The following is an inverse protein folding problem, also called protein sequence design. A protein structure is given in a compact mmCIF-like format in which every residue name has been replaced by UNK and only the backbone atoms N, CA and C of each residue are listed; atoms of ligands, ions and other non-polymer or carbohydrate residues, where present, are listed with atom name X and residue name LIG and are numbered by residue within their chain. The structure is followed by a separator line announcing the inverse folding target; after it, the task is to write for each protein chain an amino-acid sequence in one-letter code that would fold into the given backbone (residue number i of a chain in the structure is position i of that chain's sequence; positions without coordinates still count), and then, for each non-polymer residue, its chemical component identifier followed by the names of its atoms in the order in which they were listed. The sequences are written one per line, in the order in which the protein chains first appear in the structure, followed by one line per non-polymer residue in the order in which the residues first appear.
data_IF_456766312275
#
_entry.id   IF_456766312275
#
_cell.length_a   1.000
_cell.length_b   1.000
_cell.length_c   1.000
_cell.angle_alpha   90.00
_cell.angle_beta   90.00
_cell.angle_gamma   90.00
#
_symmetry.space_group_name_H-M   'P 1'
#
loop_
_entity.id
_entity.type
_entity.pdbx_description
1 polymer ?
#
# COMPACT_ATOMS: atom_id res chain seq x y z
N UNK A 1 17.35 -3.05 -19.27
CA UNK A 1 16.16 -1.79 -18.87
C UNK A 1 16.49 -1.08 -18.21
N UNK A 2 17.02 -0.09 -17.76
CA UNK A 2 17.09 0.78 -16.65
C UNK A 2 16.00 1.25 -16.07
N UNK A 3 16.04 0.62 -14.65
CA UNK A 3 14.93 1.14 -13.54
C UNK A 3 14.55 2.44 -13.76
N UNK A 4 13.39 3.11 -14.23
CA UNK A 4 13.62 5.06 -13.90
C UNK A 4 13.09 4.90 -12.64
N UNK A 5 14.23 5.57 -12.31
CA UNK A 5 14.36 6.50 -10.62
C UNK A 5 12.79 6.93 -10.53
N UNK A 6 12.35 6.58 -9.69
CA UNK A 6 10.72 7.05 -8.90
C UNK A 6 11.03 8.16 -8.92
N UNK A 7 9.45 8.99 -9.62
CA UNK A 7 9.44 10.60 -10.09
C UNK A 7 9.82 10.88 -9.23
N UNK A 8 10.86 12.04 -8.63
CA UNK A 8 10.66 13.00 -6.81
C UNK A 8 9.10 13.92 -7.43
N UNK A 9 8.47 13.33 -6.16
CA UNK A 9 7.34 14.19 -6.32
C UNK A 9 7.17 15.00 -5.04
N UNK A 10 7.08 16.55 -4.79
CA UNK A 10 6.59 17.04 -3.14
C UNK A 10 5.71 16.48 -2.34
N UNK A 11 5.11 16.56 -1.40
CA UNK A 11 4.12 15.51 -0.22
C UNK A 11 2.92 16.19 -1.37
N UNK A 12 3.01 17.16 -1.61
CA UNK A 12 1.54 17.88 -2.05
C UNK A 12 1.19 17.35 -3.70
N UNK A 13 2.40 17.27 -4.51
CA UNK A 13 2.23 16.56 -5.74
C UNK A 13 2.09 15.03 -5.49
N UNK A 14 2.46 14.81 -4.99
CA UNK A 14 2.53 13.56 -4.69
C UNK A 14 1.30 12.42 -4.40
N UNK A 15 0.12 13.30 -3.25
CA UNK A 15 -1.08 13.30 -2.87
C UNK A 15 -1.95 13.91 -4.27
N UNK A 16 -1.64 14.73 -5.05
CA UNK A 16 -2.89 15.08 -6.07
C UNK A 16 -2.42 14.25 -7.37
N UNK A 17 -0.86 13.37 -7.77
CA UNK A 17 -0.87 12.65 -8.44
C UNK A 17 -1.42 11.56 -8.23
N UNK A 18 -1.74 10.49 -6.99
CA UNK A 18 -2.46 9.50 -6.48
C UNK A 18 -4.23 10.15 -6.93
N UNK A 19 -4.41 10.77 -6.18
CA UNK A 19 -5.78 11.34 -6.68
C UNK A 19 -5.82 11.23 -7.82
N UNK A 20 -5.08 12.07 -8.90
CA UNK A 20 -5.47 12.27 -10.45
C UNK A 20 -5.53 10.97 -10.92
N UNK A 21 -4.36 9.98 -10.55
CA UNK A 21 -4.44 8.56 -11.23
C UNK A 21 -5.32 7.18 -10.73
N UNK A 22 -5.76 7.62 -9.67
CA UNK A 22 -7.45 6.90 -9.46
C UNK A 22 -8.60 7.51 -10.01
N UNK A 23 -8.49 8.92 -10.15
CA UNK A 23 -10.05 9.59 -11.32
C UNK A 23 -9.19 9.01 -12.48
N UNK A 24 -8.23 8.72 -13.09
CA UNK A 24 -7.97 8.06 -14.45
C UNK A 24 -8.15 6.94 -14.83
N UNK A 25 -8.49 6.06 -13.50
CA UNK A 25 -9.25 4.80 -13.87
C UNK A 25 -10.84 4.72 -13.86
N UNK A 26 -11.41 6.07 -14.23
CA UNK A 26 -12.87 6.35 -13.75
C UNK A 26 -13.56 5.89 -12.01
N UNK A 27 -12.38 5.95 -11.55
CA UNK A 27 -13.26 6.16 -10.20
C UNK A 27 -12.97 7.11 -9.56
N UNK A 28 -14.42 7.78 -9.03
CA UNK A 28 -14.44 8.99 -8.05
C UNK A 28 -14.45 9.19 -6.59
N UNK A 29 -13.44 9.23 -5.79
CA UNK A 29 -13.44 9.31 -4.40
C UNK A 29 -14.74 10.11 -3.98
N UNK A 30 -15.13 8.92 -2.92
CA UNK A 30 -15.89 9.98 -2.42
C UNK A 30 -15.45 10.82 -1.17
N UNK A 31 -16.29 12.55 -0.87
CA UNK A 31 -15.01 13.20 -0.16
C UNK A 31 -14.64 12.64 0.94
N UNK A 32 -15.53 12.35 1.78
CA UNK A 32 -14.75 11.47 3.13
C UNK A 32 -14.10 10.26 3.16
N UNK A 33 -14.15 9.49 1.51
CA UNK A 33 -13.18 8.47 1.75
C UNK A 33 -11.65 8.67 2.52
N UNK A 34 -10.96 7.52 2.45
CA UNK A 34 -9.69 7.63 3.10
C UNK A 34 -8.84 8.77 2.85
N UNK A 35 -8.49 8.36 1.00
CA UNK A 35 -7.83 8.89 -0.20
C UNK A 35 -8.14 10.56 0.18
N UNK A 36 -8.91 11.02 -0.02
CA UNK A 36 -9.73 12.74 -0.11
C UNK A 36 -9.33 13.08 1.09
N UNK A 37 -9.66 12.55 2.43
CA UNK A 37 -9.63 12.99 3.41
C UNK A 37 -7.75 12.88 3.66
N UNK A 38 -6.86 11.88 3.08
CA UNK A 38 -5.19 12.18 3.26
C UNK A 38 -4.54 12.81 2.62
N UNK A 39 -5.62 13.80 1.00
CA UNK A 39 -5.30 14.62 0.33
C UNK A 39 -5.33 16.29 0.53
N UNK A 40 -6.62 15.77 1.51
CA UNK A 40 -6.68 17.23 1.85
C UNK A 40 -5.29 17.98 3.42
N UNK A 41 -5.24 16.65 3.99
CA UNK A 41 -4.06 16.97 4.79
C UNK A 41 -2.56 17.36 4.46
N UNK A 42 -2.35 16.06 3.14
CA UNK A 42 -0.79 16.99 2.42
C UNK A 42 -1.30 18.22 1.83
N UNK A 43 -2.25 18.71 1.15
CA UNK A 43 -2.58 19.74 0.88
C UNK A 43 -3.01 20.89 0.75
N UNK A 44 -3.22 20.83 2.12
CA UNK A 44 -3.75 22.28 2.67
C UNK A 44 -3.09 23.21 2.55
N UNK A 45 -3.45 24.66 3.25
CA UNK A 45 -2.56 25.91 3.28
C UNK A 45 -1.42 25.78 4.12
N UNK A 46 -1.50 25.28 4.84
CA UNK A 46 -0.22 25.40 5.82
C UNK A 46 1.05 24.57 5.34
N UNK A 47 2.41 24.56 4.55
CA UNK A 47 3.67 24.55 4.36
C UNK A 47 4.08 23.16 5.40
N UNK A 48 3.61 23.99 7.06
CA UNK A 48 3.79 22.94 7.73
C UNK A 48 2.86 22.83 8.89
N UNK A 49 2.76 21.47 9.49
CA UNK A 49 1.60 20.77 9.97
C UNK A 49 2.65 20.81 11.36
N UNK A 50 2.43 21.68 12.42
CA UNK A 50 2.73 21.56 13.84
C UNK A 50 2.26 20.39 14.84
N UNK A 51 3.02 19.41 15.57
CA UNK A 51 2.92 18.03 16.48
C UNK A 51 1.18 18.67 17.20
N UNK A 52 1.13 19.48 17.66
CA UNK A 52 -0.12 19.77 18.07
C UNK A 52 -1.95 20.36 17.28
N UNK A 53 -1.46 20.43 15.99
CA UNK A 53 -2.09 20.62 15.00
C UNK A 53 -3.34 19.50 14.61
N UNK A 54 -4.79 19.44 14.42
CA UNK A 54 -5.58 18.56 14.55
C UNK A 54 -5.20 17.69 13.55
N UNK A 55 -4.57 17.58 12.23
CA UNK A 55 -4.05 16.98 11.57
C UNK A 55 -3.18 16.58 11.25
N UNK A 56 -2.17 16.37 12.66
CA UNK A 56 -0.70 16.01 12.63
C UNK A 56 -0.38 14.71 12.13
N UNK A 57 -1.93 13.67 13.00
CA UNK A 57 -1.46 12.17 12.69
C UNK A 57 -2.26 11.85 11.39
N UNK A 58 -2.91 12.65 11.22
CA UNK A 58 -3.56 12.18 9.44
C UNK A 58 -2.30 12.47 8.68
N UNK A 59 -1.51 13.57 8.57
CA UNK A 59 -0.86 13.87 7.34
C UNK A 59 0.75 12.83 7.55
N UNK A 60 0.83 12.42 8.85
CA UNK A 60 1.75 11.36 8.76
C UNK A 60 1.73 10.13 8.41
N UNK A 61 -0.14 9.40 8.57
CA UNK A 61 -0.02 8.40 8.09
C UNK A 61 -0.38 8.65 6.76
N UNK A 62 -0.69 10.25 5.94
CA UNK A 62 -1.35 10.04 4.58
C UNK A 62 0.44 10.07 3.54
N UNK A 63 1.38 10.57 4.77
CA UNK A 63 2.72 11.01 3.82
C UNK A 63 3.05 9.15 3.53
N UNK A 64 3.16 8.22 4.66
CA UNK A 64 3.22 6.94 3.98
C UNK A 64 2.40 6.14 3.01
N UNK A 65 1.46 6.23 3.30
CA UNK A 65 0.35 5.83 2.19
C UNK A 65 -0.19 6.27 1.00
N UNK A 66 0.56 7.76 0.70
CA UNK A 66 0.50 8.01 -0.09
C UNK A 66 1.97 7.85 -1.82
N UNK A 67 2.56 7.65 -0.67
CA UNK A 67 3.88 7.15 -0.81
C UNK A 67 3.99 5.68 -1.71
N UNK A 68 3.50 4.97 -0.82
CA UNK A 68 3.19 3.98 -1.26
C UNK A 68 2.01 3.48 -2.83
N UNK A 69 1.01 3.95 -2.40
CA UNK A 69 0.18 4.12 -3.85
C UNK A 69 0.54 5.07 -4.99
N UNK A 70 1.42 6.10 -4.66
CA UNK A 70 2.49 6.64 -5.54
C UNK A 70 3.56 5.89 -6.41
N UNK A 71 4.05 5.11 -5.80
CA UNK A 71 4.54 3.85 -6.41
C UNK A 71 3.99 2.40 -7.13
N UNK A 72 2.63 2.55 -6.46
CA UNK A 72 2.51 1.21 -7.09
C UNK A 72 1.74 1.50 -8.52
N UNK A 73 0.73 3.05 -8.83
CA UNK A 73 0.82 3.67 -9.84
C UNK A 73 1.90 4.05 -11.07
N UNK A 74 2.95 4.55 -10.40
CA UNK A 74 4.40 4.54 -11.36
C UNK A 74 4.53 3.36 -12.13
N UNK A 75 4.44 2.36 -11.06
CA UNK A 75 4.84 0.68 -12.22
C UNK A 75 3.46 0.26 -12.53
N UNK A 76 2.37 0.58 -12.28
CA UNK A 76 1.27 0.29 -12.94
C UNK A 76 0.76 0.99 -14.18
N UNK A 77 1.06 1.68 -14.84
CA UNK A 77 0.69 2.71 -16.07
C UNK A 77 0.42 1.93 -17.19
N UNK A 78 1.08 0.55 -17.56
CA UNK A 78 0.61 -0.16 -18.59
C UNK A 78 -0.85 -1.14 -17.77
N UNK A 79 -1.05 -1.48 -16.84
CA UNK A 79 -2.53 -2.40 -16.05
C UNK A 79 -3.38 -1.80 -16.06
N UNK A 80 -3.91 -0.46 -16.26
CA UNK A 80 -4.73 0.61 -16.13
C UNK A 80 -5.49 -0.21 -16.98
N UNK A 81 -5.70 -0.74 -17.88
CA UNK A 81 -6.80 -1.56 -18.49
C UNK A 81 -7.56 -2.88 -17.85
N UNK A 82 -6.78 -3.41 -16.94
CA UNK A 82 -7.04 -4.28 -16.28
C UNK A 82 -7.83 -4.51 -15.09
N UNK A 83 -9.37 -4.61 -15.41
CA UNK A 83 -10.55 -4.86 -14.32
C UNK A 83 -10.10 -5.52 -13.04
N UNK A 84 -9.62 -6.17 -12.80
CA UNK A 84 -8.91 -6.73 -11.10
C UNK A 84 -8.13 -5.77 -10.56
N UNK A 85 -7.22 -5.14 -11.51
CA UNK A 85 -6.56 -3.70 -10.88
C UNK A 85 -7.47 -2.69 -10.20
N UNK A 86 -8.30 -2.39 -11.14
CA UNK A 86 -8.95 -1.45 -10.95
C UNK A 86 -10.22 -1.52 -9.67
N UNK A 87 -10.90 -2.66 -9.68
CA UNK A 87 -11.32 -3.38 -8.33
C UNK A 87 -10.52 -3.24 -7.13
N UNK A 88 -9.42 -3.40 -7.29
CA UNK A 88 -8.65 -4.08 -6.40
C UNK A 88 -8.46 -1.83 -5.51
N UNK A 89 -7.75 -1.00 -6.50
CA UNK A 89 -8.03 0.16 -6.62
C UNK A 89 -8.69 0.34 -5.66
N UNK A 90 -9.82 0.40 -6.34
CA UNK A 90 -11.20 0.81 -5.56
C UNK A 90 -11.73 0.30 -4.12
N UNK A 91 -11.39 -0.98 -3.65
CA UNK A 91 -11.23 -1.34 -2.54
C UNK A 91 -10.48 -0.92 -1.46
N UNK A 92 -9.06 -0.04 -1.95
CA UNK A 92 -8.17 0.46 -1.16
C UNK A 92 -8.76 2.28 -0.34
N UNK A 93 -10.15 2.32 -0.95
CA UNK A 93 -10.65 3.50 -0.73
C UNK A 93 -11.87 3.36 0.76
N UNK A 94 -11.59 1.87 1.07
CA UNK A 94 -12.75 1.64 2.12
C UNK A 94 -12.63 1.95 3.62
N UNK A 95 -11.42 2.00 3.99
CA UNK A 95 -10.99 2.12 5.20
C UNK A 95 -10.84 3.26 5.89
N UNK A 96 -10.70 3.26 7.49
CA UNK A 96 -10.43 4.53 7.69
C UNK A 96 -9.11 5.56 7.82
N UNK A 97 -9.08 6.62 7.62
CA UNK A 97 -7.85 7.18 7.79
C UNK A 97 -6.66 7.06 8.41
N UNK A 98 -6.73 6.72 10.16
CA UNK A 98 -5.68 6.36 10.90
C UNK A 98 -6.21 4.45 10.92
N UNK A 99 -4.90 3.74 10.96
CA UNK A 99 -5.18 2.51 11.16
C UNK A 99 -5.65 1.86 12.56
N UNK A 100 -5.55 2.58 13.59
CA UNK A 100 -6.31 2.43 14.38
C UNK A 100 -7.45 2.04 15.11
N UNK A 101 -8.73 2.87 13.63
CA UNK A 101 -9.80 2.87 13.85
C UNK A 101 -10.48 1.54 13.77
N UNK A 102 -9.55 1.02 12.41
CA UNK A 102 -10.17 -0.31 11.81
C UNK A 102 -9.87 -1.85 12.37
N UNK A 103 -9.95 -1.77 13.65
CA UNK A 103 -9.45 -2.79 14.53
C UNK A 103 -9.45 -4.22 14.35
N UNK A 104 -10.91 -4.37 13.55
CA UNK A 104 -10.70 -5.72 12.85
C UNK A 104 -10.96 -5.96 11.32
N UNK A 105 -11.65 -5.44 10.85
CA UNK A 105 -11.55 -5.14 9.35
C UNK A 105 -10.94 -4.24 8.84
N UNK A 106 -10.05 -4.09 7.74
CA UNK A 106 -8.96 -3.04 7.08
C UNK A 106 -8.78 -3.76 5.83
N UNK A 107 -9.48 -3.97 5.16
CA UNK A 107 -9.86 -4.71 3.65
C UNK A 107 -9.10 -3.54 2.91
N UNK A 108 -9.65 -2.09 2.77
CA UNK A 108 -8.77 -1.02 1.91
C UNK A 108 -6.78 -1.25 2.26
N UNK A 109 -6.72 -1.77 3.46
CA UNK A 109 -5.22 -1.65 3.63
C UNK A 109 -4.35 -2.74 3.58
N UNK A 110 -5.59 -3.81 3.68
CA UNK A 110 -4.66 -5.40 3.18
C UNK A 110 -5.04 -4.89 1.39
N UNK A 111 -5.99 -5.03 0.86
CA UNK A 111 -5.66 -4.95 -0.59
C UNK A 111 -4.33 -3.88 -1.15
N UNK A 112 -4.55 -2.65 -0.16
CA UNK A 112 -3.38 -1.60 -0.74
C UNK A 112 -1.64 -2.43 -0.10
N UNK A 113 -1.37 -3.06 0.37
CA UNK A 113 -0.53 -4.43 0.90
C UNK A 113 -0.22 -5.26 -0.48
N UNK A 114 -1.05 -5.77 -0.76
CA UNK A 114 -1.35 -6.61 -1.86
C UNK A 114 -0.91 -5.96 -3.55
N UNK A 115 -1.26 -4.50 -3.98
CA UNK A 115 -1.09 -3.63 -4.92
C UNK A 115 0.34 -3.42 -4.81
N UNK A 116 1.00 -3.37 -3.44
CA UNK A 116 2.13 -2.71 -3.35
C UNK A 116 3.38 -3.91 -3.58
N UNK A 117 2.71 -5.24 -3.04
CA UNK A 117 3.94 -6.16 -3.61
C UNK A 117 3.60 -6.77 -4.91
N UNK A 118 2.19 -6.56 -5.61
CA UNK A 118 2.54 -6.42 -6.94
C UNK A 118 3.40 -5.43 -7.66
N UNK A 119 3.64 -4.67 -7.15
CA UNK A 119 4.49 -2.85 -7.98
C UNK A 119 5.83 -3.43 -7.56
N UNK A 120 6.31 -3.81 -7.01
CA UNK A 120 7.70 -4.49 -6.27
C UNK A 120 7.73 -5.45 -7.11
N UNK A 121 6.52 -6.52 -7.43
CA UNK A 121 7.16 -7.36 -8.83
C UNK A 121 7.46 -6.88 -10.03
N UNK A 122 6.96 -6.10 -10.72
CA UNK A 122 6.57 -4.87 -11.44
C UNK A 122 8.27 -4.63 -11.91
N UNK A 123 8.02 -3.62 -10.62
CA UNK A 123 9.96 -2.19 -10.39
C UNK A 123 11.12 -3.63 -10.47
N UNK A 124 10.90 -4.76 -10.51
CA UNK A 124 11.92 -5.85 -10.35
C UNK A 124 11.70 -6.67 -11.53
N UNK A 125 10.96 -6.31 -12.52
CA UNK A 125 10.81 -6.70 -14.29
C UNK A 125 10.24 -8.75 -14.07
N UNK A 126 9.62 -8.57 -12.53
CA UNK A 126 9.02 -10.36 -12.61
C UNK A 126 7.85 -10.27 -13.57
N UNK A 127 7.48 -9.94 -14.73
CA UNK A 127 6.31 -9.39 -15.72
C UNK A 127 6.30 -11.12 -16.47
N UNK A 128 5.05 -11.34 -16.98
CA UNK A 128 3.76 -10.27 -16.54
C UNK A 128 3.24 -10.64 -14.96
N UNK A 129 2.40 -9.67 -14.26
CA UNK A 129 1.99 -9.87 -12.85
C UNK A 129 0.59 -9.59 -12.96
N UNK A 130 -0.09 -10.48 -12.74
CA UNK A 130 -1.41 -10.93 -12.22
C UNK A 130 -1.94 -10.50 -10.97
N UNK A 131 -3.33 -10.46 -11.09
CA UNK A 131 -4.00 -10.10 -9.39
C UNK A 131 -5.33 -11.40 -9.39
N UNK A 132 -4.61 -12.82 -8.85
CA UNK A 132 -5.60 -13.67 -8.92
C UNK A 132 -5.00 -14.61 -7.84
N UNK A 133 -5.96 -15.71 -7.60
CA UNK A 133 -5.63 -16.09 -6.23
C UNK A 133 -4.23 -16.96 -6.57
N UNK A 134 -3.35 -17.00 -5.39
CA UNK A 134 -3.50 -16.41 -3.72
C UNK A 134 -4.11 -14.73 -3.75
N UNK A 135 -3.35 -14.16 -4.56
CA UNK A 135 -3.15 -12.94 -4.42
C UNK A 135 -2.64 -12.02 -5.86
N UNK A 136 -1.64 -12.24 -5.93
CA UNK A 136 -0.83 -11.86 -6.77
C UNK A 136 0.16 -12.89 -7.79
N UNK A 137 0.01 -12.75 -8.45
CA UNK A 137 1.63 -13.76 -9.77
C UNK A 137 2.46 -13.02 -10.27
N UNK A 138 3.38 -13.46 -10.37
CA UNK A 138 4.75 -13.17 -11.47
C UNK A 138 5.21 -14.24 -12.28
N UNK A 139 5.77 -14.22 -13.24
CA UNK A 139 6.88 -14.65 -13.73
C UNK A 139 8.02 -14.55 -13.65
N UNK A 140 9.20 -15.82 -13.32
CA UNK A 140 10.81 -15.38 -12.97
C UNK A 140 11.28 -16.59 -13.90
N UNK A 141 11.82 -16.09 -14.96
CA UNK A 141 13.05 -17.45 -15.74
C UNK A 141 11.54 -18.33 -16.71
N UNK A 142 10.70 -17.53 -16.60
CA UNK A 142 9.27 -18.74 -17.64
C UNK A 142 8.68 -19.28 -16.56
N UNK A 143 8.74 -19.16 -15.61
CA UNK A 143 8.09 -20.11 -14.19
C UNK A 143 7.39 -18.96 -13.32
N UNK A 144 6.28 -19.45 -13.60
CA UNK A 144 4.67 -18.29 -13.08
C UNK A 144 4.78 -18.92 -11.47
N UNK A 145 4.86 -17.44 -10.56
CA UNK A 145 5.27 -17.94 -9.39
C UNK A 145 3.67 -17.43 -8.22
N UNK A 146 3.32 -17.63 -7.83
CA UNK A 146 1.94 -16.99 -6.36
C UNK A 146 2.54 -16.39 -5.61
N UNK A 147 1.70 -15.49 -5.34
CA UNK A 147 2.54 -14.71 -4.20
C UNK A 147 0.84 -14.52 -3.30
N UNK A 148 1.06 -15.04 -1.60
CA UNK A 148 0.19 -14.33 -0.91
C UNK A 148 0.37 -13.55 0.22
N UNK A 149 -0.48 -12.10 0.13
CA UNK A 149 -0.13 -11.22 0.28
C UNK A 149 -0.95 -10.87 1.69
N UNK A 150 -0.21 -11.30 3.03
CA UNK A 150 -0.95 -11.24 4.12
C UNK A 150 -0.69 -9.83 4.94
N UNK A 151 -1.52 -9.07 5.45
CA UNK A 151 -0.92 -8.11 6.69
C UNK A 151 -2.04 -8.92 8.03
N UNK A 152 -1.37 -8.83 8.75
CA UNK A 152 -1.16 -9.15 10.24
C UNK A 152 -2.20 -8.37 11.32
N UNK A 153 -2.92 -7.95 12.08
CA UNK A 153 -3.55 -7.84 12.66
C UNK A 153 -3.26 -8.24 14.43
N UNK A 154 -2.52 -9.24 14.49
CA UNK A 154 -2.22 -9.90 15.74
C UNK A 154 -1.00 -11.11 15.35
N UNK A 155 -0.19 -10.95 16.27
CA UNK A 155 0.46 -12.04 16.33
C UNK A 155 0.12 -13.12 16.36
N UNK A 156 -0.63 -13.29 17.84
CA UNK A 156 -1.17 -14.65 17.86
C UNK A 156 -1.49 -15.14 16.89
N UNK A 157 -2.35 -14.91 16.09
CA UNK A 157 -2.49 -15.67 14.59
C UNK A 157 -1.18 -15.60 13.67
N UNK A 158 -0.21 -15.61 13.77
CA UNK A 158 0.80 -15.09 12.59
C UNK A 158 0.93 -16.90 12.00
N UNK A 159 0.91 -18.15 13.09
CA UNK A 159 0.85 -19.51 12.74
C UNK A 159 -0.60 -19.72 11.40
N UNK A 160 -2.02 -19.27 12.27
CA UNK A 160 -2.85 -19.51 11.21
C UNK A 160 -3.01 -18.58 10.35
N UNK A 161 -2.16 -17.51 10.02
CA UNK A 161 -2.31 -16.76 8.59
C UNK A 161 -1.51 -17.73 7.42
N UNK A 162 -0.20 -17.83 7.81
CA UNK A 162 0.91 -18.80 7.73
C UNK A 162 0.48 -20.28 6.43
N UNK A 163 -0.48 -20.53 8.01
CA UNK A 163 -1.18 -22.14 7.48
C UNK A 163 -1.90 -21.69 6.31
N UNK A 164 -2.65 -20.69 6.06
CA UNK A 164 -3.75 -20.64 5.47
C UNK A 164 -2.83 -19.99 3.92
N UNK A 165 -2.43 -19.29 3.91
CA UNK A 165 -1.55 -18.46 2.27
C UNK A 165 -0.47 -19.92 2.07
N UNK A 166 -0.08 -20.71 2.70
CA UNK A 166 0.57 -21.99 2.17
C UNK A 166 -0.36 -22.92 1.41
N UNK A 167 -1.88 -22.88 2.12
CA UNK A 167 -2.22 -23.42 1.19
C UNK A 167 -2.88 -23.17 0.43
N UNK A 168 -3.15 -22.21 0.43
CA UNK A 168 -4.07 -21.17 -0.90
C UNK A 168 -3.05 -21.64 -1.92
N UNK A 169 -1.42 -21.25 -1.54
CA UNK A 169 -0.21 -21.59 -2.46
C UNK A 169 -0.04 -22.83 -3.17
N UNK A 170 -0.23 -24.08 -1.92
CA UNK A 170 -0.48 -25.39 -2.51
C UNK A 170 -1.60 -25.72 -3.83
N UNK A 171 -2.43 -25.59 -3.40
CA UNK A 171 -4.18 -25.49 -4.13
C UNK A 171 -3.47 -24.88 -5.55
N UNK A 172 -3.35 -23.35 -5.79
CA UNK A 172 -2.42 -23.03 -6.84
C UNK A 172 -1.66 -23.95 -7.74
N UNK A 173 -1.63 -25.16 -7.17
CA UNK A 173 0.50 -25.79 -7.86
C UNK A 173 1.28 -25.13 -8.35
N UNK A 174 1.66 -24.13 -8.15
CA UNK A 174 2.32 -23.43 -8.64
C UNK A 174 3.54 -22.96 -7.38
N UNK A 175 5.11 -22.70 -7.29
CA UNK A 175 5.96 -21.84 -6.38
C UNK A 175 5.32 -21.14 -6.07
N UNK A 176 5.97 -20.74 -4.98
CA UNK A 176 4.81 -19.19 -4.24
C UNK A 176 5.44 -18.74 -3.39
N UNK A 177 5.51 -17.67 -2.77
CA UNK A 177 6.10 -16.92 -1.49
C UNK A 177 4.64 -16.66 -1.08
N UNK A 178 4.80 -15.94 0.62
CA UNK A 178 3.78 -15.23 0.94
C UNK A 178 4.66 -14.12 1.68
N UNK A 179 4.46 -12.76 1.34
CA UNK A 179 4.64 -11.66 1.71
C UNK A 179 3.64 -11.09 2.88
N UNK A 180 4.46 -11.21 4.11
CA UNK A 180 3.61 -10.52 5.04
C UNK A 180 4.23 -9.36 5.86
N UNK A 181 3.04 -8.35 6.33
CA UNK A 181 2.86 -7.10 6.75
C UNK A 181 2.63 -7.37 8.76
N UNK A 182 3.52 -7.20 9.37
CA UNK A 182 3.78 -7.43 10.85
C UNK A 182 3.70 -5.85 11.29
N UNK A 183 3.82 -4.74 10.49
CA UNK A 183 3.43 -3.54 11.14
C UNK A 183 2.14 -2.93 11.92
N UNK A 184 1.36 -3.36 12.21
CA UNK A 184 0.14 -3.42 12.92
C UNK A 184 -0.19 -4.39 13.81
N UNK A 185 0.44 -5.76 13.83
CA UNK A 185 0.19 -6.44 15.07
C UNK A 185 1.66 -6.83 16.13
N UNK A 186 2.82 -5.93 15.23
CA UNK A 186 3.75 -5.25 16.24
C UNK A 186 3.43 -3.73 16.88
N UNK A 187 2.96 -3.06 16.23
CA UNK A 187 2.43 -1.99 16.72
C UNK A 187 1.12 -1.31 16.78
N UNK A 188 0.13 -1.87 17.15
CA UNK A 188 -1.17 -1.61 17.06
C UNK A 188 -1.61 -0.38 17.40
N UNK A 189 -1.28 0.38 18.45
CA UNK A 189 -1.28 1.41 19.04
C UNK A 189 -1.31 2.47 17.73
N UNK A 190 -0.59 2.51 16.69
CA UNK A 190 0.74 3.28 15.66
C UNK A 190 1.44 4.08 16.53
N UNK A 191 1.61 3.33 17.91
CA UNK A 191 2.91 4.42 18.59
C UNK A 191 4.11 4.84 17.50
N UNK A 192 4.32 6.05 17.39
CA UNK A 192 5.87 6.61 17.27
C UNK A 192 6.91 6.41 17.96
N UNK A 193 7.81 5.40 17.16
CA UNK A 193 9.53 4.95 17.70
C UNK A 193 10.34 6.75 17.52
N UNK A 194 10.34 7.18 18.51
CA UNK A 194 10.66 8.84 18.77
C UNK A 194 12.13 8.21 19.14
N UNK A 195 13.20 8.59 18.23
CA UNK A 195 14.47 8.35 18.57
C UNK A 195 14.91 9.78 18.41
N UNK A 196 15.74 9.96 19.53
CA UNK A 196 16.49 11.57 19.29
C UNK A 196 17.86 10.79 17.88
N UNK A 197 18.50 11.92 17.43
CA UNK A 197 18.69 12.21 16.71
C UNK A 197 19.80 12.77 17.24
N UNK A 198 21.13 12.68 17.09
CA UNK A 198 22.07 13.82 17.54
C UNK A 198 22.24 14.63 16.32
N UNK A 199 22.76 15.84 16.13
CA UNK A 199 23.08 16.72 15.28
C UNK A 199 24.24 16.56 14.48
N UNK A 200 24.73 15.45 14.83
CA UNK A 200 25.98 14.69 13.59
C UNK A 200 25.83 13.47 12.88
N UNK A 201 24.16 13.10 13.46
CA UNK A 201 23.61 12.28 12.74
C UNK A 201 22.20 12.62 11.76
N UNK A 202 22.28 14.39 12.01
CA UNK A 202 21.26 15.16 11.08
C UNK A 202 22.01 15.53 9.49
N UNK A 203 22.88 15.55 9.41
CA UNK A 203 23.88 16.27 8.86
C UNK A 203 23.77 15.39 7.39
#
# INVERSE_FOLDING_TARGET
MIMGNPMQRTRAENASFVVSAVRALGIEPHPQSRLMQMHRALTGTTTIIEPDHPDFQTALEAQRDMQLLSFVFDQSQEQGAHGAFRDLVKQTLKDSVLPQDDRGQSTGRDTQFQLYVAAICQSAGLVPVGYEEPDVTCVVDGIKFCIAAKRLKNVSNLRKHVKKAAQQIETARLPGMIALDTCVALNRSNMRFIAPISDDQFV
#
